data_IF_199784557245
#
_entry.id   IF_199784557245
#
_cell.length_a   1.000
_cell.length_b   1.000
_cell.length_c   1.000
_cell.angle_alpha   90.00
_cell.angle_beta   90.00
_cell.angle_gamma   90.00
#
_symmetry.space_group_name_H-M   'P 1'
#
loop_
_entity.id
_entity.type
_entity.pdbx_description
1 polymer ?
#
# COMPACT_ATOMS: atom_id res chain seq x y z
N UNK A 1 7.28 11.92 -0.01
CA UNK A 1 7.59 11.10 1.35
C UNK A 1 9.13 10.25 1.05
N UNK A 2 9.85 10.28 1.72
CA UNK A 2 11.01 9.51 2.02
C UNK A 2 10.82 8.04 3.16
N UNK A 3 11.15 7.19 2.11
CA UNK A 3 11.20 5.44 3.50
C UNK A 3 12.76 5.35 3.76
N UNK A 4 13.46 5.73 4.89
CA UNK A 4 14.42 4.83 5.04
C UNK A 4 14.57 3.58 5.76
N UNK A 5 13.05 3.55 5.94
CA UNK A 5 13.31 1.89 7.10
C UNK A 5 12.84 2.30 8.33
N UNK A 6 13.10 3.83 8.81
CA UNK A 6 13.07 3.84 9.91
C UNK A 6 14.10 3.09 11.18
N UNK A 7 13.78 2.53 12.13
CA UNK A 7 14.34 1.91 13.05
C UNK A 7 14.91 0.50 12.35
N UNK A 8 14.51 0.23 11.35
CA UNK A 8 14.93 -1.04 10.54
C UNK A 8 15.51 -0.61 9.28
N UNK A 9 16.63 0.08 9.66
CA UNK A 9 17.16 0.87 8.66
C UNK A 9 17.11 -0.07 7.32
N UNK A 10 17.19 0.55 5.96
CA UNK A 10 17.48 -0.18 4.48
C UNK A 10 18.89 -0.05 4.99
N UNK A 11 19.71 -0.87 3.68
CA UNK A 11 20.93 -0.53 3.52
C UNK A 11 21.13 0.54 2.17
N UNK A 12 22.14 1.31 2.65
CA UNK A 12 22.33 2.69 2.32
C UNK A 12 22.76 2.37 0.64
N UNK A 13 22.81 1.28 -0.10
CA UNK A 13 22.88 1.11 -1.52
C UNK A 13 21.46 1.18 -1.86
N UNK A 14 21.26 1.99 -2.79
CA UNK A 14 19.46 2.15 -3.20
C UNK A 14 19.09 3.14 -2.53
N UNK A 15 19.24 3.40 -0.92
CA UNK A 15 18.26 3.79 -0.20
C UNK A 15 17.83 5.45 -0.88
N UNK A 16 18.65 5.63 -1.07
CA UNK A 16 18.39 7.25 -2.42
C UNK A 16 17.23 7.17 -3.29
N UNK A 17 17.16 5.86 -3.88
CA UNK A 17 16.29 5.95 -4.92
C UNK A 17 14.45 5.61 -3.80
N UNK A 18 14.58 6.17 -2.67
CA UNK A 18 13.49 5.90 -1.37
C UNK A 18 12.94 7.22 -1.87
N UNK A 19 13.64 8.22 -2.81
CA UNK A 19 12.36 9.44 -3.11
C UNK A 19 11.53 9.45 -3.93
N UNK A 20 11.54 7.89 -4.74
CA UNK A 20 10.12 7.31 -5.44
C UNK A 20 9.35 6.51 -4.68
N UNK A 21 9.37 6.69 -3.27
CA UNK A 21 8.40 5.61 -2.65
C UNK A 21 7.13 6.71 -2.56
N UNK A 22 6.92 7.38 -3.03
CA UNK A 22 5.55 8.53 -3.49
C UNK A 22 5.07 8.14 -4.50
N UNK A 23 5.13 6.70 -5.69
CA UNK A 23 4.59 6.71 -6.65
C UNK A 23 2.97 6.39 -6.64
N UNK A 24 2.63 5.79 -6.02
CA UNK A 24 1.29 5.22 -5.82
C UNK A 24 0.32 6.91 -5.63
N UNK A 25 0.91 8.28 -4.68
CA UNK A 25 0.10 8.85 -4.87
C UNK A 25 0.59 10.16 -5.70
N UNK A 26 1.45 9.64 -6.87
CA UNK A 26 1.98 10.66 -7.86
C UNK A 26 0.50 9.93 -9.04
N UNK A 27 0.33 8.73 -8.92
CA UNK A 27 -0.41 8.15 -9.84
C UNK A 27 -1.93 8.56 -9.57
N UNK A 28 -2.31 8.92 -8.13
CA UNK A 28 -3.34 9.13 -7.98
C UNK A 28 -3.39 10.86 -8.40
N UNK A 29 -2.32 11.50 -8.17
CA UNK A 29 -2.22 12.96 -8.90
C UNK A 29 -1.92 12.94 -10.37
N UNK A 30 -1.59 12.01 -11.01
CA UNK A 30 -1.71 12.21 -12.39
C UNK A 30 -2.89 11.83 -12.77
N UNK A 31 -4.26 10.34 -12.17
CA UNK A 31 -5.46 10.70 -13.20
C UNK A 31 -6.41 11.62 -12.47
N UNK A 32 -6.36 12.47 -11.36
CA UNK A 32 -7.36 13.82 -11.29
C UNK A 32 -6.54 15.12 -11.74
N UNK A 33 -5.59 14.98 -12.21
CA UNK A 33 -5.22 15.60 -13.70
C UNK A 33 -5.69 15.28 -14.80
N UNK A 34 -6.10 13.91 -15.16
CA UNK A 34 -6.79 13.74 -16.35
C UNK A 34 -8.16 13.41 -16.11
N UNK A 35 -8.71 13.34 -15.19
CA UNK A 35 -9.98 13.42 -14.47
C UNK A 35 -10.36 15.20 -14.79
N UNK A 36 -9.42 16.23 -15.04
CA UNK A 36 -9.77 17.42 -14.87
C UNK A 36 -10.14 17.87 -16.38
N UNK A 37 -9.91 17.12 -17.23
CA UNK A 37 -9.98 17.22 -18.57
C UNK A 37 -11.23 16.16 -19.21
N UNK A 38 -11.55 15.39 -18.15
CA UNK A 38 -12.89 14.18 -19.09
C UNK A 38 -14.02 14.63 -18.09
N UNK A 39 -15.18 14.31 -18.82
CA UNK A 39 -16.72 14.50 -18.45
C UNK A 39 -16.89 13.02 -17.46
N UNK A 40 -17.00 12.46 -16.04
CA UNK A 40 -17.03 12.11 -15.39
C UNK A 40 -18.35 12.16 -14.70
N UNK A 41 -19.46 10.91 -14.66
CA UNK A 41 -20.91 11.06 -14.24
C UNK A 41 -20.62 10.41 -12.88
N UNK A 42 -19.51 10.18 -12.34
CA UNK A 42 -19.21 9.76 -11.03
C UNK A 42 -18.79 10.93 -9.72
N UNK A 43 -18.74 10.88 -8.69
CA UNK A 43 -17.77 11.21 -8.12
C UNK A 43 -16.87 10.36 -7.67
N UNK A 44 -15.66 11.23 -7.56
CA UNK A 44 -14.09 10.39 -7.63
C UNK A 44 -13.50 11.48 -6.45
N UNK A 45 -12.34 10.32 -5.30
CA UNK A 45 -11.97 11.00 -4.11
C UNK A 45 -10.45 10.74 -4.27
N UNK A 46 -9.75 11.19 -4.32
CA UNK A 46 -8.41 10.70 -3.99
C UNK A 46 -7.84 11.30 -2.88
N UNK A 47 -7.40 9.80 -1.94
CA UNK A 47 -6.66 10.33 -0.62
C UNK A 47 -4.95 9.62 -1.21
N UNK A 48 -4.26 10.96 -0.83
CA UNK A 48 -2.97 10.20 -1.10
C UNK A 48 -2.30 10.55 0.58
N UNK A 49 -2.20 9.14 0.80
CA UNK A 49 -1.40 8.94 2.18
C UNK A 49 -0.09 9.15 2.64
N UNK A 50 0.41 10.57 2.36
CA UNK A 50 1.66 10.72 2.54
C UNK A 50 2.43 10.60 3.96
N UNK A 51 3.51 9.80 4.30
CA UNK A 51 4.24 10.45 5.61
C UNK A 51 5.93 9.51 5.33
N UNK A 52 6.58 10.36 6.03
CA UNK A 52 7.97 9.58 5.89
C UNK A 52 7.93 8.52 7.63
N UNK A 53 9.19 7.55 6.83
CA UNK A 53 9.74 7.07 7.47
C UNK A 53 11.01 6.98 8.41
N UNK A 54 11.46 7.98 8.96
CA UNK A 54 12.80 8.73 9.58
C UNK A 54 13.06 7.86 10.72
N UNK A 55 14.61 7.29 11.11
CA UNK A 55 15.17 7.01 12.46
C UNK A 55 15.01 8.11 13.27
N UNK A 56 14.45 8.70 14.12
CA UNK A 56 14.62 9.65 15.02
C UNK A 56 14.40 8.81 16.85
N UNK A 57 14.74 10.08 17.81
CA UNK A 57 14.34 9.67 18.86
C UNK A 57 12.82 9.20 19.38
N UNK A 58 11.77 9.40 18.65
CA UNK A 58 10.21 9.50 18.55
C UNK A 58 9.65 8.44 17.72
N UNK A 59 10.58 7.88 16.53
CA UNK A 59 10.41 6.68 15.95
C UNK A 59 9.56 5.54 16.22
N UNK A 60 9.30 5.07 15.55
CA UNK A 60 8.37 3.48 15.91
C UNK A 60 9.44 2.53 15.65
N UNK A 61 9.36 1.81 16.91
CA UNK A 61 10.30 1.02 17.05
C UNK A 61 9.43 -0.34 16.62
N UNK A 62 10.39 -1.65 16.46
CA UNK A 62 10.33 -2.88 16.32
C UNK A 62 9.85 -3.51 17.60
N UNK A 63 8.79 -4.26 18.10
CA UNK A 63 7.91 -4.66 19.21
C UNK A 63 7.03 -3.62 20.01
N UNK A 64 6.89 -2.11 19.46
CA UNK A 64 5.43 -1.58 19.19
C UNK A 64 4.72 -2.02 19.20
N UNK A 65 3.31 -1.95 19.76
CA UNK A 65 2.06 -1.80 19.24
C UNK A 65 1.05 -0.72 18.95
N UNK A 66 1.10 -0.69 18.09
CA UNK A 66 0.12 0.46 17.52
C UNK A 66 -1.40 0.24 17.23
N UNK A 67 -2.12 1.59 17.52
CA UNK A 67 -3.73 1.50 17.40
C UNK A 67 -3.92 1.81 16.12
N UNK A 68 -4.45 1.53 15.23
CA UNK A 68 -5.12 1.76 13.69
C UNK A 68 -6.27 2.86 13.98
N UNK A 69 -7.10 3.58 12.81
CA UNK A 69 -8.07 4.34 13.13
C UNK A 69 -9.18 3.27 13.45
N UNK A 70 -9.19 1.94 12.56
CA UNK A 70 -10.35 1.04 12.83
C UNK A 70 -10.64 0.52 13.86
N UNK A 71 -9.32 0.89 15.00
CA UNK A 71 -9.40 0.31 16.23
C UNK A 71 -8.61 -0.84 16.63
N UNK A 72 -8.32 -1.44 15.69
CA UNK A 72 -7.66 -2.32 15.59
C UNK A 72 -6.37 -2.30 16.40
N UNK A 73 -5.64 -3.28 16.88
CA UNK A 73 -3.82 -3.14 17.36
C UNK A 73 -2.92 -3.90 16.58
N UNK A 74 -1.97 -3.55 16.20
CA UNK A 74 -1.10 -3.60 15.34
C UNK A 74 0.48 -3.69 15.76
N UNK A 75 0.96 -4.96 16.07
CA UNK A 75 2.53 -5.27 16.40
C UNK A 75 3.30 -4.63 15.58
N UNK A 76 4.54 -4.18 15.79
CA UNK A 76 5.17 -3.84 14.77
C UNK A 76 6.59 -4.78 15.13
N UNK A 77 6.73 -5.77 13.81
CA UNK A 77 7.69 -6.22 14.25
C UNK A 77 8.81 -5.93 13.12
N UNK A 78 8.31 -4.74 12.01
CA UNK A 78 9.66 -4.32 10.99
C UNK A 78 9.33 -2.92 10.71
N UNK A 79 9.41 -2.09 11.21
CA UNK A 79 9.41 -0.75 10.80
C UNK A 79 9.76 -0.38 9.26
N UNK A 80 10.52 -0.84 8.20
CA UNK A 80 10.33 -0.93 6.89
C UNK A 80 8.80 -1.45 6.48
N UNK A 81 8.21 -2.20 7.22
CA UNK A 81 6.67 -2.27 6.37
C UNK A 81 5.29 -1.10 7.25
N UNK A 82 5.48 -0.05 6.95
CA UNK A 82 5.21 1.12 7.84
C UNK A 82 3.95 1.33 6.82
N UNK A 83 4.17 1.40 5.44
CA UNK A 83 2.95 1.77 4.49
C UNK A 83 2.14 1.10 4.52
N UNK A 84 2.13 0.27 4.46
CA UNK A 84 0.31 -0.66 4.99
C UNK A 84 -0.25 0.01 5.73
N UNK A 85 0.51 0.44 7.06
CA UNK A 85 -0.03 1.32 8.18
C UNK A 85 -0.92 2.11 7.95
N UNK A 86 -0.14 3.07 7.49
CA UNK A 86 -0.44 4.33 6.73
C UNK A 86 -1.21 4.25 5.54
N UNK A 87 -1.37 2.90 5.05
CA UNK A 87 -2.80 2.83 4.09
C UNK A 87 -4.39 2.02 4.87
N UNK A 88 -3.96 1.52 5.79
CA UNK A 88 -4.93 0.49 6.83
C UNK A 88 -5.86 2.02 6.90
N UNK A 89 -5.13 3.00 7.66
CA UNK A 89 -5.60 3.71 8.16
C UNK A 89 -6.62 4.76 6.96
N UNK A 90 -5.73 5.20 5.58
CA UNK A 90 -6.54 5.61 4.50
C UNK A 90 -7.99 5.22 4.44
N UNK A 91 -7.58 4.06 4.14
CA UNK A 91 -8.59 3.54 3.99
C UNK A 91 -9.91 2.75 5.01
N UNK A 92 -9.43 3.09 5.85
CA UNK A 92 -10.59 2.75 7.04
C UNK A 92 -11.07 4.50 7.09
N UNK A 93 -10.37 5.55 6.98
CA UNK A 93 -11.28 6.84 6.44
C UNK A 93 -11.39 7.14 5.83
N UNK A 94 -11.51 6.69 4.45
CA UNK A 94 -12.65 6.39 3.33
C UNK A 94 -13.80 5.97 3.25
N UNK A 95 -13.52 4.89 3.58
CA UNK A 95 -14.92 4.20 4.18
C UNK A 95 -16.02 5.06 5.14
N UNK A 96 -15.44 5.47 6.39
CA UNK A 96 -16.30 6.22 7.61
C UNK A 96 -16.49 7.39 6.75
N UNK A 97 -15.92 8.07 5.52
CA UNK A 97 -16.03 9.25 5.58
C UNK A 97 -17.10 9.16 4.13
N UNK A 98 -16.83 8.64 3.69
CA UNK A 98 -17.73 8.20 2.40
C UNK A 98 -18.53 7.36 1.77
N UNK A 99 -18.31 6.58 2.43
CA UNK A 99 -19.34 5.17 1.82
C UNK A 99 -18.95 5.12 0.47
N UNK A 100 -18.18 4.55 0.06
CA UNK A 100 -17.61 4.27 -1.40
C UNK A 100 -18.33 3.19 -1.57
N UNK A 101 -18.27 3.03 -2.86
CA UNK A 101 -18.78 2.34 -3.77
C UNK A 101 -17.93 1.11 -3.95
N UNK A 102 -16.76 1.19 -4.51
CA UNK A 102 -15.29 0.85 -4.95
C UNK A 102 -14.00 1.85 -4.11
N UNK A 103 -13.30 0.86 -3.89
CA UNK A 103 -12.00 1.78 -3.98
C UNK A 103 -10.60 0.90 -4.35
N UNK A 104 -9.73 1.82 -4.85
CA UNK A 104 -8.96 1.27 -5.63
C UNK A 104 -7.54 1.70 -4.98
N UNK A 105 -6.80 0.89 -4.61
CA UNK A 105 -5.27 1.60 -3.51
C UNK A 105 -4.18 0.93 -4.75
N UNK A 106 -3.67 2.21 -5.03
CA UNK A 106 -2.31 2.18 -5.75
C UNK A 106 -0.63 2.33 -4.90
N UNK A 107 0.07 1.31 -4.92
CA UNK A 107 1.22 1.87 -4.03
C UNK A 107 2.72 1.33 -4.07
N UNK A 108 3.47 1.96 -4.68
CA UNK A 108 5.14 1.44 -4.21
C UNK A 108 5.23 0.71 -3.33
N UNK A 109 4.41 -0.86 -2.76
CA UNK A 109 4.03 -1.20 -1.34
C UNK A 109 5.40 -2.05 -0.88
N UNK A 110 6.11 -2.73 -1.79
CA UNK A 110 6.80 -4.19 -1.74
C UNK A 110 7.71 -4.46 -2.63
N UNK A 111 9.01 -4.48 -2.23
CA UNK A 111 10.29 -5.14 -3.71
C UNK A 111 9.74 -6.44 -3.89
N UNK A 112 8.78 -7.17 -3.28
CA UNK A 112 8.53 -8.51 -3.44
C UNK A 112 7.94 -8.55 -4.76
N UNK A 113 6.86 -7.77 -5.09
CA UNK A 113 6.34 -7.33 -6.07
C UNK A 113 7.29 -7.43 -7.36
N UNK A 114 8.22 -6.49 -7.43
CA UNK A 114 9.46 -6.68 -8.72
C UNK A 114 10.38 -7.92 -8.77
N UNK A 115 10.55 -8.75 -7.34
CA UNK A 115 11.32 -9.88 -7.43
C UNK A 115 10.28 -10.75 -8.00
N UNK A 116 8.64 -10.88 -8.29
CA UNK A 116 7.99 -11.18 -8.87
C UNK A 116 7.49 -11.35 -10.38
N UNK A 117 7.40 -9.97 -10.49
CA UNK A 117 6.86 -9.84 -11.96
C UNK A 117 7.87 -9.06 -12.54
N UNK A 118 9.10 -8.09 -12.00
CA UNK A 118 10.38 -7.08 -12.64
C UNK A 118 9.72 -5.99 -12.77
N UNK A 119 9.98 -5.45 -13.01
CA UNK A 119 9.88 -3.93 -13.07
C UNK A 119 8.66 -3.19 -14.25
N UNK A 120 8.29 -3.91 -15.16
CA UNK A 120 7.23 -3.54 -16.27
C UNK A 120 5.79 -3.94 -16.02
N UNK A 121 5.42 -5.20 -15.08
CA UNK A 121 4.38 -5.30 -14.59
C UNK A 121 3.70 -5.29 -12.97
N UNK A 122 2.83 -4.34 -12.89
CA UNK A 122 2.25 -4.09 -11.45
C UNK A 122 1.55 -5.43 -11.19
N UNK A 123 1.51 -5.73 -9.41
CA UNK A 123 1.26 -6.82 -9.23
C UNK A 123 -0.47 -6.46 -8.77
N UNK A 124 -1.56 -6.88 -9.00
CA UNK A 124 -3.09 -6.92 -8.82
C UNK A 124 -3.52 -7.67 -7.51
N UNK A 125 -3.82 -7.24 -6.64
CA UNK A 125 -4.99 -7.86 -5.45
C UNK A 125 -6.18 -7.56 -6.00
N UNK A 126 -7.36 -8.13 -5.88
CA UNK A 126 -8.67 -7.71 -6.36
C UNK A 126 -9.26 -9.35 -6.11
N UNK A 127 -10.57 -9.54 -5.18
CA UNK A 127 -11.17 -10.94 -5.05
C UNK A 127 -12.30 -10.77 -5.77
N UNK A 128 -12.73 -9.79 -6.49
CA UNK A 128 -13.53 -9.68 -7.77
C UNK A 128 -12.81 -10.29 -8.90
N UNK A 129 -13.00 -11.40 -9.23
CA UNK A 129 -12.17 -11.96 -10.69
C UNK A 129 -12.57 -10.84 -12.07
N UNK A 130 -14.27 -10.57 -11.98
CA UNK A 130 -14.48 -10.05 -13.14
C UNK A 130 -14.35 -8.43 -12.92
N UNK A 131 -13.66 -8.33 -12.07
CA UNK A 131 -13.18 -6.39 -11.88
C UNK A 131 -11.82 -7.07 -12.09
N UNK A 132 -10.47 -7.58 -11.92
CA UNK A 132 -9.30 -8.18 -11.77
C UNK A 132 -8.90 -8.18 -13.56
N UNK A 133 -9.57 -8.89 -14.02
CA UNK A 133 -9.98 -9.30 -15.79
C UNK A 133 -9.96 -7.68 -16.04
N UNK A 134 -11.04 -7.27 -16.05
CA UNK A 134 -11.44 -6.35 -16.34
C UNK A 134 -9.98 -5.01 -16.32
N UNK A 135 -9.43 -4.71 -15.06
CA UNK A 135 -8.04 -4.26 -14.78
C UNK A 135 -7.34 -4.37 -15.73
N UNK A 136 -7.00 -6.07 -15.83
CA UNK A 136 -6.20 -6.17 -16.44
C UNK A 136 -6.15 -5.90 -17.69
N UNK A 137 -7.17 -5.86 -18.85
CA UNK A 137 -7.91 -6.19 -20.13
C UNK A 137 -7.60 -4.23 -20.48
N UNK A 138 -8.00 -3.70 -19.71
CA UNK A 138 -7.36 -1.97 -19.95
C UNK A 138 -6.23 -1.66 -19.64
N UNK A 139 -5.22 -2.38 -18.82
CA UNK A 139 -3.82 -2.14 -18.92
C UNK A 139 -3.33 -2.79 -19.97
N UNK A 140 -3.31 -3.77 -20.49
CA UNK A 140 -3.32 -4.11 -21.89
C UNK A 140 -3.14 -3.14 -23.08
N UNK A 141 -4.33 -2.53 -22.98
CA UNK A 141 -4.81 -1.28 -24.02
C UNK A 141 -4.17 -0.16 -24.00
N UNK A 142 -3.55 0.41 -22.66
CA UNK A 142 -2.88 1.95 -22.38
C UNK A 142 -1.46 1.59 -22.20
N UNK A 143 -1.12 0.04 -22.11
CA UNK A 143 0.06 -0.01 -22.26
C UNK A 143 0.96 -0.47 -20.73
N UNK A 144 0.28 -0.33 -19.97
CA UNK A 144 0.24 -0.71 -18.39
C UNK A 144 -0.23 -1.94 -17.55
N UNK A 145 0.69 -2.74 -18.03
CA UNK A 145 0.19 -4.26 -17.61
C UNK A 145 0.03 -4.36 -16.25
N UNK A 146 -0.69 -5.41 -15.86
CA UNK A 146 -1.49 -5.77 -14.25
C UNK A 146 -0.77 -7.53 -14.62
N UNK A 147 -0.64 -8.07 -13.48
CA UNK A 147 -0.57 -9.34 -13.29
C UNK A 147 -1.28 -9.93 -11.98
N UNK A 148 -2.75 -10.56 -12.00
CA UNK A 148 -3.67 -10.84 -10.67
C UNK A 148 -2.81 -11.67 -9.99
N UNK A 149 -2.62 -11.73 -8.89
CA UNK A 149 -1.82 -12.45 -7.69
C UNK A 149 -2.64 -13.24 -6.99
N UNK A 150 -2.64 -13.84 -5.65
CA UNK A 150 -3.63 -14.68 -5.03
C UNK A 150 -3.87 -13.79 -3.53
N UNK A 151 -5.05 -13.73 -3.52
CA UNK A 151 -5.53 -13.21 -1.96
C UNK A 151 -6.15 -14.13 -0.95
N UNK A 152 -5.19 -15.37 -0.47
CA UNK A 152 -5.64 -16.70 0.22
C UNK A 152 -6.32 -16.30 1.79
N UNK A 153 -6.82 -16.16 2.39
CA UNK A 153 -7.03 -16.49 3.85
C UNK A 153 -6.25 -16.65 4.82
N UNK A 154 -5.61 -17.74 4.07
CA UNK A 154 -4.40 -18.28 4.97
C UNK A 154 -3.11 -17.25 4.88
N UNK A 155 -2.93 -17.01 4.29
CA UNK A 155 -1.84 -15.61 4.34
C UNK A 155 -2.27 -14.82 5.53
N UNK A 156 -3.48 -15.03 5.88
CA UNK A 156 -3.64 -13.34 7.32
C UNK A 156 -3.10 -14.68 9.04
N UNK A 157 -3.17 -15.78 8.56
CA UNK A 157 -2.07 -16.54 9.40
C UNK A 157 -0.85 -16.75 9.93
N UNK A 158 -0.22 -15.69 8.67
CA UNK A 158 1.07 -15.41 8.94
C UNK A 158 1.51 -14.05 9.62
N UNK A 159 0.37 -13.34 10.04
CA UNK A 159 0.22 -12.43 10.41
C UNK A 159 0.18 -12.21 11.97
N UNK A 160 -0.41 -13.44 12.53
CA UNK A 160 -0.37 -13.56 13.94
C UNK A 160 0.75 -13.04 14.95
N UNK A 161 0.16 -12.27 15.60
CA UNK A 161 0.62 -11.74 16.96
C UNK A 161 -0.22 -12.47 17.96
N UNK A 162 0.68 -12.21 19.46
CA UNK A 162 1.22 -12.43 20.76
C UNK A 162 0.30 -11.44 21.22
N UNK A 163 0.60 -10.20 20.93
CA UNK A 163 0.30 -8.88 21.92
C UNK A 163 -0.49 -8.08 21.46
N UNK A 164 -1.06 -8.25 20.14
CA UNK A 164 -1.97 -7.57 18.82
C UNK A 164 -2.73 -8.26 18.53
N UNK A 165 -3.72 -7.60 17.68
CA UNK A 165 -5.00 -8.10 17.04
C UNK A 165 -3.65 -9.19 15.43
N UNK A 166 -2.64 -8.26 15.41
CA UNK A 166 -1.72 -9.02 14.11
C UNK A 166 -0.82 -8.29 14.30
N UNK A 167 0.25 -8.58 13.22
CA UNK A 167 1.93 -7.97 13.02
C UNK A 167 1.92 -7.42 11.59
N UNK A 168 2.23 -6.54 11.42
CA UNK A 168 2.73 -5.55 10.50
C UNK A 168 3.69 -6.57 9.09
N UNK A 169 4.06 -7.42 9.85
CA UNK A 169 4.70 -8.27 8.49
C UNK A 169 4.72 -9.99 8.92
N UNK A 170 5.18 -10.71 8.25
CA UNK A 170 5.28 -11.93 8.68
C UNK A 170 6.45 -12.46 8.91
N UNK A 171 6.19 -14.11 9.75
CA UNK A 171 8.11 -14.49 10.25
C UNK A 171 8.66 -14.66 9.16
N UNK A 172 8.30 -14.17 7.46
CA UNK A 172 9.44 -14.61 6.38
C UNK A 172 9.49 -13.29 5.74
N UNK A 173 9.10 -12.43 6.03
CA UNK A 173 9.11 -11.20 5.13
C UNK A 173 10.60 -9.98 4.99
#
# INVERSE_FOLDING_TARGET
TFDSGGISIKPAAGMWEMKGDMGGAAAVMGLFEALGQLETPRRVIGLMACAENMPDARATRPGDVVKTLSGKTVEIVNTDAEGRLVLCDALTYAQRRWNPSMIVDVATLTGACVVALGDDVAGLFCQDATLAQRIKDFGDIVGEPYWPLPLWDRYFELLKSETADFANAGARA
#
